data_IF_559381940676
#
_entry.id   IF_559381940676
#
_cell.length_a   1.000
_cell.length_b   1.000
_cell.length_c   1.000
_cell.angle_alpha   90.00
_cell.angle_beta   90.00
_cell.angle_gamma   90.00
#
_symmetry.space_group_name_H-M   'P 1'
#
loop_
_entity.id
_entity.type
_entity.pdbx_description
1 polymer ?
#
# COMPACT_ATOMS: atom_id res chain seq x y z
N UNK A 1 10.66 10.77 0.54
CA UNK A 1 10.52 11.85 -0.37
C UNK A 1 9.91 11.39 -1.70
N UNK A 2 8.65 11.96 -2.41
CA UNK A 2 8.37 11.24 -3.56
C UNK A 2 9.08 12.11 -4.29
N UNK A 3 9.77 11.75 -5.01
CA UNK A 3 10.41 12.54 -6.52
C UNK A 3 9.54 13.56 -7.24
N UNK A 4 9.73 14.78 -7.07
CA UNK A 4 8.90 16.05 -7.67
C UNK A 4 8.73 15.64 -9.11
N UNK A 5 9.51 15.18 -9.81
CA UNK A 5 9.41 15.43 -11.69
C UNK A 5 8.48 13.85 -12.24
N UNK A 6 8.76 12.72 -11.44
CA UNK A 6 7.76 11.80 -11.97
C UNK A 6 7.32 10.98 -11.52
N UNK A 7 6.03 11.34 -11.62
CA UNK A 7 4.81 10.05 -10.68
C UNK A 7 3.91 9.78 -11.73
N UNK A 8 4.37 8.48 -12.02
CA UNK A 8 3.47 7.86 -12.98
C UNK A 8 2.61 6.73 -12.03
N UNK A 9 1.01 7.29 -12.67
CA UNK A 9 -0.73 6.77 -12.44
C UNK A 9 -0.08 5.13 -13.26
N UNK A 10 -0.40 4.59 -12.24
CA UNK A 10 -0.92 2.88 -12.91
C UNK A 10 -2.49 2.71 -12.78
N UNK A 11 -3.10 1.74 -13.32
CA UNK A 11 -3.99 1.34 -12.98
C UNK A 11 -4.16 -0.25 -13.18
N UNK A 12 -5.17 -0.93 -12.04
CA UNK A 12 -5.61 -2.44 -12.36
C UNK A 12 -6.50 -2.29 -13.40
N UNK A 13 -5.98 -3.57 -14.27
CA UNK A 13 -6.98 -4.08 -15.20
C UNK A 13 -8.31 -4.51 -14.94
N UNK A 14 -8.54 -5.02 -13.87
CA UNK A 14 -9.50 -6.18 -13.38
C UNK A 14 -10.55 -5.00 -12.94
N UNK A 15 -10.19 -3.31 -12.97
CA UNK A 15 -11.03 -2.66 -12.36
C UNK A 15 -11.69 -2.67 -10.31
N UNK A 16 -11.51 -4.04 -10.04
CA UNK A 16 -11.55 -4.27 -8.67
C UNK A 16 -11.22 -5.37 -8.05
N UNK A 17 -10.59 -5.81 -7.16
CA UNK A 17 -10.01 -6.91 -6.38
C UNK A 17 -10.71 -7.45 -5.33
N UNK A 18 -10.75 -8.41 -4.79
CA UNK A 18 -11.77 -8.82 -3.76
C UNK A 18 -13.05 -9.24 -3.81
N UNK A 19 -13.90 -9.69 -3.19
CA UNK A 19 -15.42 -9.79 -2.98
C UNK A 19 -16.12 -8.74 -2.59
N UNK A 20 -17.06 -8.55 -3.12
CA UNK A 20 -17.89 -7.07 -2.75
C UNK A 20 -18.39 -7.49 -1.29
N UNK A 21 -18.67 -8.54 -0.97
CA UNK A 21 -19.05 -9.01 0.29
C UNK A 21 -18.09 -8.88 1.42
N UNK A 22 -17.17 -8.37 1.24
CA UNK A 22 -15.97 -8.57 1.88
C UNK A 22 -15.65 -9.97 2.30
N UNK A 23 -15.17 -11.04 1.81
CA UNK A 23 -15.26 -12.32 2.49
C UNK A 23 -14.06 -13.04 2.02
N UNK A 24 -13.01 -11.91 1.41
CA UNK A 24 -11.81 -12.26 0.52
C UNK A 24 -10.76 -12.60 1.45
N UNK A 25 -10.17 -13.76 1.87
CA UNK A 25 -9.46 -14.08 2.53
C UNK A 25 -7.69 -13.58 2.42
N UNK A 26 -6.91 -13.73 3.24
CA UNK A 26 -5.17 -12.97 2.89
C UNK A 26 -4.73 -13.56 2.13
N UNK A 27 -3.63 -13.35 1.17
CA UNK A 27 -2.98 -13.77 0.00
C UNK A 27 -3.57 -14.34 -0.44
N UNK A 28 -5.02 -14.13 -1.59
CA UNK A 28 -5.53 -14.55 -2.44
C UNK A 28 -6.16 -13.95 -3.45
N UNK A 29 -6.16 -12.63 -3.47
CA UNK A 29 -6.03 -12.01 -4.11
C UNK A 29 -5.20 -10.28 -4.83
N UNK A 30 -4.88 -10.35 -5.68
CA UNK A 30 -3.47 -9.18 -5.84
C UNK A 30 -3.76 -8.37 -7.38
N UNK A 31 -3.77 -7.10 -7.34
CA UNK A 31 -3.59 -6.40 -8.56
C UNK A 31 -2.41 -6.76 -9.40
N UNK A 32 -2.44 -6.45 -10.41
CA UNK A 32 -1.43 -6.14 -11.57
C UNK A 32 -0.32 -6.12 -10.62
N UNK A 33 1.22 -6.45 -11.34
CA UNK A 33 2.20 -5.93 -11.07
C UNK A 33 2.63 -4.73 -11.48
N UNK A 34 3.31 -3.76 -10.76
CA UNK A 34 3.54 -2.77 -11.39
C UNK A 34 5.48 -2.44 -11.36
N UNK A 35 5.89 -2.11 -12.09
CA UNK A 35 7.31 -1.88 -12.01
C UNK A 35 7.59 -0.49 -12.21
N UNK A 36 8.38 -0.21 -10.95
CA UNK A 36 8.88 0.77 -10.42
C UNK A 36 10.00 0.90 -11.32
N UNK A 37 10.74 1.52 -12.29
CA UNK A 37 12.15 1.94 -12.54
C UNK A 37 12.83 2.71 -11.47
N UNK A 38 14.10 2.92 -11.58
CA UNK A 38 15.18 3.44 -10.81
C UNK A 38 14.67 4.56 -11.37
N UNK A 39 14.88 5.87 -9.58
CA UNK A 39 14.51 7.29 -9.37
C UNK A 39 13.26 7.33 -10.32
N UNK A 40 12.11 6.46 -10.29
CA UNK A 40 10.75 6.77 -10.75
C UNK A 40 10.14 6.15 -9.38
N UNK A 41 8.65 6.97 -9.57
CA UNK A 41 7.33 6.73 -8.56
C UNK A 41 6.14 6.36 -9.54
N UNK A 42 5.93 5.25 -8.95
CA UNK A 42 4.02 4.77 -9.92
C UNK A 42 3.47 5.54 -8.34
N UNK A 43 2.22 5.88 -8.58
CA UNK A 43 1.16 6.00 -7.94
C UNK A 43 -0.06 5.02 -8.47
N UNK A 44 -0.95 4.44 -7.50
CA UNK A 44 -2.40 3.98 -7.73
C UNK A 44 -3.28 4.35 -6.93
N UNK A 45 -4.44 4.97 -7.60
CA UNK A 45 -5.74 5.05 -6.86
C UNK A 45 -6.77 4.33 -6.76
N UNK A 46 -7.31 4.30 -5.82
CA UNK A 46 -8.69 3.14 -5.64
C UNK A 46 -9.33 3.90 -4.49
N UNK A 47 -10.34 3.38 -4.24
CA UNK A 47 -11.43 3.45 -3.24
C UNK A 47 -11.59 1.94 -2.30
N UNK A 48 -11.07 1.83 -0.77
CA UNK A 48 -10.55 1.07 -0.10
C UNK A 48 -12.17 0.49 0.63
N UNK A 49 -12.76 -0.50 0.86
CA UNK A 49 -13.66 -1.09 1.22
C UNK A 49 -13.40 -2.43 2.61
N UNK A 50 -13.65 -2.13 3.48
CA UNK A 50 -13.34 -3.35 4.45
C UNK A 50 -15.01 -3.93 5.22
N UNK A 51 -14.32 -5.06 5.91
CA UNK A 51 -15.24 -5.42 6.88
C UNK A 51 -15.84 -4.96 8.19
N UNK A 52 -15.09 -4.06 8.50
CA UNK A 52 -14.64 -3.57 9.84
C UNK A 52 -15.05 -4.66 10.97
N UNK A 53 -14.33 -5.43 10.98
CA UNK A 53 -14.00 -7.21 11.23
C UNK A 53 -13.04 -7.10 12.54
N UNK A 54 -12.07 -6.86 12.08
CA UNK A 54 -10.63 -6.62 12.13
C UNK A 54 -9.79 -5.61 12.01
N UNK A 55 -8.50 -5.30 12.41
CA UNK A 55 -7.68 -4.12 12.58
C UNK A 55 -6.80 -4.76 10.77
N UNK A 56 -6.28 -6.00 10.55
CA UNK A 56 -6.11 -6.16 9.30
C UNK A 56 -6.56 -6.55 8.51
N UNK A 57 -8.26 -6.48 7.88
CA UNK A 57 -9.33 -5.78 7.20
C UNK A 57 -8.92 -5.13 6.62
N UNK A 58 -8.05 -5.10 5.75
CA UNK A 58 -7.60 -3.97 4.93
C UNK A 58 -6.26 -3.74 3.94
N UNK A 59 -6.08 -3.32 2.94
CA UNK A 59 -5.35 -3.26 2.22
C UNK A 59 -3.80 -3.59 2.22
N UNK A 60 -3.20 -4.04 1.63
CA UNK A 60 -1.88 -4.03 2.02
C UNK A 60 -0.75 -3.99 0.67
N UNK A 61 0.57 -3.16 0.65
CA UNK A 61 1.13 -3.62 -0.71
C UNK A 61 2.02 -4.58 -0.73
N UNK A 62 2.45 -4.91 -1.52
CA UNK A 62 3.06 -6.07 -1.56
C UNK A 62 4.24 -5.98 -2.37
N UNK A 63 5.46 -5.47 -2.02
CA UNK A 63 7.05 -5.24 -2.56
C UNK A 63 7.11 -6.49 -3.47
N UNK A 64 7.64 -6.81 -4.43
CA UNK A 64 8.30 -7.54 -5.25
C UNK A 64 9.55 -7.69 -5.63
N UNK A 65 10.28 -8.83 -6.36
CA UNK A 65 11.76 -8.60 -7.12
C UNK A 65 11.27 -8.92 -8.43
N UNK A 66 12.79 -8.97 -8.82
CA UNK A 66 12.20 -9.19 -10.45
C UNK A 66 11.61 -10.56 -10.84
N UNK A 67 11.62 -11.57 -10.36
CA UNK A 67 11.02 -13.17 -9.94
C UNK A 67 9.64 -12.71 -10.01
N UNK A 68 9.13 -11.61 -9.07
CA UNK A 68 7.76 -11.59 -8.45
C UNK A 68 7.94 -12.18 -7.22
N UNK A 69 8.88 -12.88 -6.79
CA UNK A 69 9.22 -13.34 -5.94
C UNK A 69 8.63 -12.32 -4.31
N UNK A 70 8.27 -12.19 -3.55
CA UNK A 70 7.88 -11.40 -2.33
C UNK A 70 8.97 -10.90 -1.49
N UNK A 71 9.45 -9.78 -1.47
CA UNK A 71 10.19 -9.07 -0.39
C UNK A 71 9.76 -8.84 0.72
N UNK A 72 8.61 -7.70 0.70
CA UNK A 72 8.12 -7.02 1.73
C UNK A 72 6.41 -6.34 1.79
N UNK A 73 6.32 -6.55 3.07
CA UNK A 73 4.80 -6.30 2.83
C UNK A 73 4.35 -5.51 3.68
N UNK A 74 4.05 -4.59 2.96
CA UNK A 74 3.77 -2.86 3.86
C UNK A 74 1.79 -2.63 4.13
N UNK A 75 1.41 -3.07 5.33
CA UNK A 75 0.02 -3.20 5.49
C UNK A 75 -0.64 -1.88 5.90
N UNK A 76 -1.81 -1.77 5.86
CA UNK A 76 -2.61 -0.22 5.64
C UNK A 76 -3.25 -1.04 7.20
N UNK A 77 -2.79 -1.34 8.63
CA UNK A 77 -3.71 -1.85 9.51
C UNK A 77 -3.64 -0.69 10.70
N UNK A 78 -3.93 -1.01 11.98
CA UNK A 78 -3.98 -0.15 13.31
C UNK A 78 -2.78 0.67 13.15
N UNK A 79 -1.84 0.03 13.15
CA UNK A 79 -0.53 0.68 13.35
C UNK A 79 0.36 1.20 12.01
N UNK A 80 -0.90 1.82 11.48
CA UNK A 80 -0.68 2.27 9.70
C UNK A 80 0.22 0.92 9.53
N UNK A 81 1.33 0.86 8.84
CA UNK A 81 2.22 0.51 8.03
C UNK A 81 2.88 -0.71 9.20
N UNK A 82 2.08 -1.86 9.51
CA UNK A 82 2.79 -3.48 9.66
C UNK A 82 4.11 -3.50 8.78
N UNK A 83 4.54 -3.86 8.68
CA UNK A 83 5.97 -4.07 7.79
C UNK A 83 6.35 -5.54 8.41
N UNK A 84 6.12 -6.47 7.58
CA UNK A 84 5.93 -8.15 8.24
C UNK A 84 7.45 -8.38 6.94
N UNK A 85 8.57 -8.01 7.30
CA UNK A 85 9.76 -8.29 6.79
C UNK A 85 11.26 -8.01 7.10
N UNK A 86 12.55 -8.33 7.03
CA UNK A 86 13.69 -8.65 7.71
C UNK A 86 14.58 -7.33 7.49
N UNK A 87 14.93 -7.16 8.89
CA UNK A 87 16.31 -6.62 8.51
C UNK A 87 16.67 -4.67 8.16
N UNK A 88 15.45 -4.24 8.17
CA UNK A 88 14.85 -2.93 7.56
C UNK A 88 15.00 -1.94 8.86
N UNK A 89 16.30 -2.15 9.25
CA UNK A 89 16.63 -0.71 10.29
C UNK A 89 16.67 0.94 9.94
N UNK A 90 16.30 1.22 8.74
CA UNK A 90 16.83 2.35 8.59
C UNK A 90 15.30 3.06 7.79
N UNK A 91 13.83 2.28 8.62
CA UNK A 91 13.03 2.58 8.21
C UNK A 91 12.35 3.82 8.76
N UNK A 92 12.19 4.54 8.07
CA UNK A 92 10.96 5.81 8.97
C UNK A 92 9.46 5.72 9.18
N UNK A 93 9.23 5.39 9.92
CA UNK A 93 7.59 4.93 9.71
C UNK A 93 6.74 6.14 10.51
N UNK A 94 5.80 6.86 9.92
CA UNK A 94 5.19 7.80 10.34
C UNK A 94 3.30 7.75 9.77
N UNK A 95 2.50 8.29 10.67
CA UNK A 95 1.37 8.49 10.05
C UNK A 95 0.38 9.10 11.24
N UNK A 96 -0.64 9.89 10.53
CA UNK A 96 -1.79 10.15 11.46
C UNK A 96 -2.47 9.47 11.47
N UNK A 97 -3.06 8.78 12.41
CA UNK A 97 -4.28 7.72 12.61
C UNK A 97 -5.52 7.99 13.14
N UNK A 98 -5.03 8.84 14.83
CA UNK A 98 -6.18 9.27 15.94
C UNK A 98 -6.46 7.63 16.34
N UNK A 99 -8.04 8.59 16.68
CA UNK A 99 -8.45 6.79 16.86
C UNK A 99 -9.15 6.22 16.23
N UNK A 100 -8.77 4.96 17.12
CA UNK A 100 -8.81 3.19 16.57
C UNK A 100 -9.98 3.30 15.44
N UNK A 101 -10.85 3.23 16.32
CA UNK A 101 -12.68 3.11 16.03
C UNK A 101 -13.13 3.98 14.73
N UNK A 102 -12.47 4.94 15.10
CA UNK A 102 -12.88 6.53 13.81
C UNK A 102 -11.99 5.87 12.88
N UNK A 103 -10.67 5.59 12.52
CA UNK A 103 -10.22 5.44 11.65
C UNK A 103 -10.82 4.27 10.75
N UNK A 104 -11.12 3.04 11.69
CA UNK A 104 -11.40 1.79 11.22
C UNK A 104 -12.58 2.13 10.11
N UNK A 105 -13.70 3.13 10.85
CA UNK A 105 -14.52 3.62 10.36
C UNK A 105 -14.39 4.21 8.98
N UNK A 106 -13.80 5.06 8.83
CA UNK A 106 -13.03 5.64 7.59
C UNK A 106 -12.48 4.94 6.60
N UNK A 107 -11.90 3.87 6.66
CA UNK A 107 -11.46 3.22 5.98
C UNK A 107 -12.43 2.48 4.98
N UNK A 108 -13.25 1.97 5.33
CA UNK A 108 -14.84 1.86 4.63
C UNK A 108 -15.25 2.94 3.48
N UNK A 109 -14.76 2.59 2.60
CA UNK A 109 -15.07 3.81 1.46
C UNK A 109 -14.05 4.73 1.54
N UNK A 110 -13.07 4.47 2.01
CA UNK A 110 -11.65 5.95 1.76
C UNK A 110 -11.29 5.67 0.42
N UNK A 111 -11.15 6.98 0.14
CA UNK A 111 -10.21 7.34 -1.00
C UNK A 111 -8.91 7.26 -0.87
N UNK A 112 -7.79 6.24 -1.54
CA UNK A 112 -6.68 6.17 -1.42
C UNK A 112 -5.85 5.94 -2.54
N UNK A 113 -4.25 7.00 -2.44
CA UNK A 113 -3.37 6.93 -3.34
C UNK A 113 -2.14 6.62 -2.57
N UNK A 114 -1.40 5.31 -3.29
CA UNK A 114 -0.29 4.94 -2.87
C UNK A 114 0.69 5.60 -3.68
N UNK A 115 1.67 5.83 -2.98
CA UNK A 115 3.07 6.03 -4.15
C UNK A 115 4.07 5.27 -3.35
N UNK A 116 4.94 4.54 -4.81
CA UNK A 116 5.97 3.63 -4.39
C UNK A 116 7.07 4.44 -5.44
N UNK A 117 8.22 4.77 -4.45
CA UNK A 117 9.26 5.12 -4.91
C UNK A 117 10.40 4.31 -4.50
N UNK A 118 11.40 3.56 -6.65
CA UNK A 118 12.06 3.65 -6.23
C UNK A 118 13.23 4.18 -6.21
N UNK A 119 14.12 4.71 -4.99
CA UNK A 119 14.98 5.64 -4.37
C UNK A 119 16.36 5.51 -6.01
N UNK A 120 16.74 3.99 -6.23
CA UNK A 120 18.28 4.15 -6.55
C UNK A 120 19.17 3.94 -6.09
N UNK A 121 19.11 3.43 -4.43
CA UNK A 121 20.22 3.52 -3.70
C UNK A 121 19.91 2.37 -2.60
N UNK A 122 19.63 1.32 -3.06
CA UNK A 122 18.92 0.01 -2.42
C UNK A 122 18.33 0.15 -1.45
N UNK A 123 17.47 1.25 -1.50
CA UNK A 123 15.99 1.41 -0.81
C UNK A 123 14.69 2.26 -1.66
N UNK A 124 13.66 2.35 -1.05
CA UNK A 124 12.21 2.02 -1.53
C UNK A 124 11.57 2.93 -0.65
N UNK A 125 10.61 3.60 -1.00
CA UNK A 125 9.87 4.57 -0.27
C UNK A 125 8.32 4.27 -0.17
N UNK A 126 7.35 4.07 0.65
CA UNK A 126 6.35 4.01 0.12
C UNK A 126 5.55 4.99 1.12
N UNK A 127 4.44 5.82 0.24
CA UNK A 127 3.72 6.90 0.93
C UNK A 127 1.82 6.49 0.71
N UNK A 128 1.04 6.47 1.64
CA UNK A 128 -0.41 6.44 1.55
C UNK A 128 -0.75 7.73 1.50
N UNK A 129 -1.52 8.23 1.06
CA UNK A 129 -2.63 9.58 1.45
C UNK A 129 -4.16 8.91 1.32
N UNK A 130 -4.82 8.70 2.04
CA UNK A 130 -6.30 8.55 2.73
C UNK A 130 -7.23 9.99 2.88
N UNK A 131 -8.31 9.60 2.11
CA UNK A 131 -9.51 10.60 2.60
C UNK A 131 -10.33 9.80 3.23
N UNK A 132 -10.69 9.68 4.77
CA UNK A 132 -11.75 9.18 5.34
C UNK A 132 -13.02 9.59 4.89
N UNK A 133 -14.18 8.58 5.00
CA UNK A 133 -15.71 8.72 4.63
C UNK A 133 -16.13 9.63 5.68
N UNK A 134 -15.72 9.64 6.72
CA UNK A 134 -15.93 11.42 7.78
C UNK A 134 -15.29 12.95 6.60
N UNK A 135 -14.54 12.82 5.85
CA UNK A 135 -13.72 13.78 5.23
C UNK A 135 -12.15 13.89 5.96
N UNK A 136 -12.08 13.05 7.23
CA UNK A 136 -10.67 13.54 7.35
C UNK A 136 -9.41 12.87 6.50
N UNK A 137 -8.96 13.51 6.97
CA UNK A 137 -7.12 13.17 5.92
C UNK A 137 -6.55 12.36 6.44
N UNK A 138 -5.74 10.80 5.96
CA UNK A 138 -4.75 10.32 7.11
C UNK A 138 -3.34 10.13 5.77
N UNK A 139 -2.48 10.28 6.79
CA UNK A 139 -1.01 10.01 5.88
C UNK A 139 -0.46 9.30 6.45
N UNK A 140 0.41 7.89 5.86
CA UNK A 140 0.68 6.89 6.66
C UNK A 140 2.01 7.09 4.98
N UNK A 141 3.29 6.38 5.54
CA UNK A 141 4.44 6.48 5.19
C UNK A 141 5.66 5.55 6.01
N UNK A 142 6.01 4.55 5.18
CA UNK A 142 7.81 4.46 5.14
C UNK A 142 8.23 4.38 4.01
N UNK A 143 9.48 5.49 4.74
CA UNK A 143 10.93 5.83 3.78
C UNK A 143 12.17 4.87 4.41
N UNK A 144 12.71 4.81 3.31
CA UNK A 144 13.93 3.92 3.57
C UNK A 144 13.64 2.00 3.50
N UNK A 145 13.33 1.65 3.04
CA UNK A 145 13.14 0.36 3.22
C UNK A 145 14.05 -0.51 2.09
N UNK A 146 14.79 -1.03 2.72
CA UNK A 146 16.30 -1.22 2.19
C UNK A 146 16.31 -2.71 1.72
N UNK A 147 17.75 -3.16 0.84
CA UNK A 147 17.49 -4.48 0.99
C UNK A 147 16.96 -5.50 -0.30
N UNK A 148 16.54 -4.33 -1.31
CA UNK A 148 15.92 -4.62 -2.43
C UNK A 148 16.86 -4.73 -3.50
N UNK A 149 16.96 -5.51 -4.72
CA UNK A 149 17.30 -5.36 -5.78
C UNK A 149 16.48 -4.21 -6.45
N UNK A 150 16.85 -3.02 -6.46
CA UNK A 150 16.19 -2.32 -7.29
C UNK A 150 15.93 -1.80 -8.62
N UNK A 151 16.78 -3.02 -9.51
CA UNK A 151 16.83 -2.77 -10.86
C UNK A 151 15.50 -3.04 -11.69
N UNK A 152 14.41 -4.28 -10.61
CA UNK A 152 13.50 -5.11 -10.94
C UNK A 152 12.60 -4.90 -9.38
N UNK A 153 12.86 -3.30 -9.30
CA UNK A 153 11.45 -3.50 -8.37
C UNK A 153 9.78 -3.37 -8.78
N UNK A 154 9.00 -4.46 -7.94
CA UNK A 154 7.58 -4.78 -8.67
C UNK A 154 6.56 -4.36 -7.52
N UNK A 155 5.81 -3.95 -7.23
CA UNK A 155 4.67 -4.21 -6.62
C UNK A 155 3.28 -4.47 -6.91
N UNK A 156 2.33 -5.14 -6.08
CA UNK A 156 1.10 -5.04 -5.91
C UNK A 156 0.13 -4.86 -5.07
N UNK A 157 -1.00 -4.51 -5.05
CA UNK A 157 -2.15 -4.68 -3.74
C UNK A 157 -2.56 -5.82 -3.39
N UNK A 158 -2.86 -6.17 -2.07
CA UNK A 158 -4.12 -7.24 -2.10
C UNK A 158 -4.88 -6.72 -0.80
N UNK A 159 -5.88 -7.45 -0.45
CA UNK A 159 -6.42 -7.23 0.57
C UNK A 159 -7.07 -8.21 1.45
N UNK A 160 -7.19 -8.17 2.35
CA UNK A 160 -7.83 -8.78 3.44
C UNK A 160 -9.53 -8.54 4.40
N UNK A 161 -10.38 -9.02 4.10
CA UNK A 161 -11.80 -8.87 4.38
C UNK A 161 -12.24 -7.92 3.60
N UNK A 162 -12.21 -7.41 2.81
CA UNK A 162 -12.50 -6.01 2.22
C UNK A 162 -12.31 -6.23 0.50
N UNK A 163 -12.54 -5.19 -0.48
CA UNK A 163 -12.15 -4.96 -1.69
C UNK A 163 -11.60 -3.78 -1.99
N UNK A 164 -11.10 -3.58 -3.27
CA UNK A 164 -10.33 -2.32 -3.38
C UNK A 164 -11.68 -2.25 -5.05
N UNK A 165 -11.46 -0.79 -5.40
CA UNK A 165 -12.37 -0.24 -6.48
C UNK A 165 -11.13 0.43 -6.96
N UNK A 166 -10.98 0.42 -8.55
CA UNK A 166 -10.17 1.32 -9.04
C UNK A 166 -10.70 1.82 -9.89
#
# INVERSE_FOLDING_TARGET
KVAESVVAAVSNSAGIIGAEDNSTGWWTVFSDNFNVPIGETKSISFTNYTSLANNWSNFAVVLRKADLAEYAVVRADNYGWGAGYDGNASLVHNGTQGDWATWLADMNGAKVTVYVTNCGNGTTDIQAVMEGTSGTSYAQYYLGINKLDMNDLNFALTIEGGHLVF
#
